data_IF_452967487046
#
_entry.id   IF_452967487046
#
_cell.length_a   1.000
_cell.length_b   1.000
_cell.length_c   1.000
_cell.angle_alpha   90.00
_cell.angle_beta   90.00
_cell.angle_gamma   90.00
#
_symmetry.space_group_name_H-M   'P 1'
#
loop_
_entity.id
_entity.type
_entity.pdbx_description
1 polymer ?
#
# COMPACT_ATOMS: atom_id res chain seq x y z
N UNK A 1 15.11 -42.02 43.03
CA UNK A 1 16.06 -40.87 42.22
C UNK A 1 16.51 -40.66 41.12
N UNK A 2 16.98 -41.95 39.91
CA UNK A 2 17.45 -41.91 39.06
C UNK A 2 15.90 -42.12 37.88
N UNK A 3 15.02 -42.86 38.08
CA UNK A 3 13.84 -42.38 37.20
C UNK A 3 13.18 -41.09 37.27
N UNK A 4 13.22 -40.54 38.31
CA UNK A 4 12.57 -38.82 38.57
C UNK A 4 13.24 -37.87 37.54
N UNK A 5 14.54 -38.38 37.39
CA UNK A 5 15.56 -37.02 36.68
C UNK A 5 14.92 -37.61 35.64
N UNK A 6 15.40 -38.78 35.09
CA UNK A 6 14.89 -39.17 33.77
C UNK A 6 13.67 -38.55 33.05
N UNK A 7 12.43 -38.66 34.10
CA UNK A 7 11.37 -38.22 33.39
C UNK A 7 11.49 -36.86 33.90
N UNK A 8 11.86 -36.12 34.22
CA UNK A 8 12.20 -34.72 34.05
C UNK A 8 12.48 -34.01 32.69
N UNK A 9 13.93 -34.95 32.60
CA UNK A 9 14.89 -34.35 31.60
C UNK A 9 13.75 -34.65 30.14
N UNK A 10 12.87 -36.09 30.05
CA UNK A 10 12.10 -35.91 28.90
C UNK A 10 11.05 -34.75 28.80
N UNK A 11 10.12 -34.68 29.48
CA UNK A 11 9.62 -33.93 29.80
C UNK A 11 10.03 -32.04 29.08
N UNK A 12 11.23 -31.89 29.58
CA UNK A 12 11.80 -30.60 29.21
C UNK A 12 12.16 -30.66 27.63
N UNK A 13 12.82 -32.34 27.08
CA UNK A 13 13.20 -32.27 25.74
C UNK A 13 11.93 -32.63 25.04
N UNK A 14 10.28 -32.91 25.07
CA UNK A 14 9.42 -32.56 24.34
C UNK A 14 9.07 -31.02 24.21
N UNK A 15 8.75 -30.25 25.51
CA UNK A 15 8.63 -28.72 25.32
C UNK A 15 9.30 -27.61 24.68
N UNK A 16 10.91 -28.18 24.84
CA UNK A 16 11.96 -27.77 23.83
C UNK A 16 11.76 -27.94 22.28
N UNK A 17 11.05 -29.30 21.88
CA UNK A 17 11.21 -29.73 21.14
C UNK A 17 9.91 -28.80 20.23
N UNK A 18 8.84 -28.99 20.54
CA UNK A 18 7.65 -28.25 20.59
C UNK A 18 8.00 -26.67 20.51
N UNK A 19 8.20 -25.88 20.91
CA UNK A 19 8.62 -24.32 20.65
C UNK A 19 9.59 -24.11 19.31
N UNK A 20 10.65 -24.88 18.95
CA UNK A 20 10.96 -25.44 17.75
C UNK A 20 10.15 -25.16 16.12
N UNK A 21 9.23 -25.89 16.43
CA UNK A 21 8.33 -25.80 15.60
C UNK A 21 7.17 -24.39 15.02
N UNK A 22 7.11 -23.95 16.35
CA UNK A 22 6.33 -22.39 16.28
C UNK A 22 7.27 -21.49 15.82
N UNK A 23 8.34 -21.32 15.03
CA UNK A 23 9.01 -20.02 14.63
C UNK A 23 9.08 -19.96 12.91
N UNK A 24 7.64 -20.91 12.53
CA UNK A 24 7.25 -19.92 10.91
C UNK A 24 6.56 -19.12 11.02
N UNK A 25 7.22 -17.77 11.04
CA UNK A 25 6.35 -16.78 10.62
C UNK A 25 5.75 -16.61 9.68
N UNK A 26 5.02 -15.60 9.57
CA UNK A 26 3.82 -15.32 7.89
C UNK A 26 4.78 -15.04 6.86
N UNK A 27 4.66 -16.03 5.60
CA UNK A 27 5.53 -15.81 4.63
C UNK A 27 4.58 -14.54 4.15
N UNK A 28 5.14 -13.50 4.07
CA UNK A 28 4.34 -11.97 2.80
C UNK A 28 4.73 -12.30 1.77
N UNK A 29 3.75 -12.86 0.82
CA UNK A 29 4.58 -12.28 -0.63
C UNK A 29 3.96 -11.04 -1.13
N UNK A 30 5.28 -10.70 -1.17
CA UNK A 30 5.67 -8.94 -1.95
C UNK A 30 4.42 -8.67 -2.52
N UNK A 31 3.74 -7.76 -2.45
CA UNK A 31 2.73 -7.40 -3.70
C UNK A 31 3.78 -6.98 -4.89
N UNK A 32 3.00 -6.98 -6.12
CA UNK A 32 4.00 -6.63 -7.86
C UNK A 32 3.45 -5.09 -7.41
N UNK A 33 4.81 -4.81 -7.55
CA UNK A 33 5.09 -3.25 -7.47
C UNK A 33 5.17 -2.71 -8.97
N UNK A 34 5.12 -3.59 -9.96
CA UNK A 34 5.04 -3.17 -11.10
C UNK A 34 4.04 -2.29 -11.79
N UNK A 35 4.27 -1.00 -12.33
CA UNK A 35 3.43 0.10 -12.99
C UNK A 35 2.67 -0.34 -14.02
N UNK A 36 1.06 -0.18 -14.07
CA UNK A 36 -0.14 -0.64 -14.77
C UNK A 36 -0.32 0.70 -15.04
N UNK A 37 -0.28 0.10 -16.53
CA UNK A 37 -0.89 1.45 -17.45
C UNK A 37 -3.15 1.16 -17.66
N UNK A 38 -3.47 2.68 -17.27
CA UNK A 38 -4.52 2.31 -17.76
C UNK A 38 -5.52 3.61 -18.41
N UNK A 39 -5.81 3.04 -19.19
CA UNK A 39 -7.01 3.99 -20.21
C UNK A 39 -8.28 3.81 -19.82
N UNK A 40 -7.90 5.66 -19.71
CA UNK A 40 -8.83 6.57 -19.25
C UNK A 40 -9.76 6.48 -20.42
N UNK A 41 -11.14 7.40 -20.28
CA UNK A 41 -12.36 7.35 -20.42
C UNK A 41 -11.92 7.76 -21.57
N UNK A 42 -11.50 8.97 -22.31
CA UNK A 42 -11.00 9.30 -23.77
C UNK A 42 -9.82 9.29 -24.40
N UNK A 43 -9.37 7.42 -24.09
CA UNK A 43 -8.20 7.01 -24.68
C UNK A 43 -7.10 7.59 -24.10
N UNK A 44 -6.91 8.50 -23.84
CA UNK A 44 -5.79 8.85 -23.10
C UNK A 44 -5.05 7.61 -21.62
N UNK A 45 -3.66 7.56 -21.80
CA UNK A 45 -3.10 6.18 -21.02
C UNK A 45 -2.79 7.18 -19.35
N UNK A 46 -2.77 6.92 -18.53
CA UNK A 46 -2.43 6.88 -17.17
C UNK A 46 -1.57 5.63 -16.56
N UNK A 47 0.14 5.83 -16.50
CA UNK A 47 0.49 5.08 -15.56
C UNK A 47 0.37 4.80 -14.01
N UNK A 48 0.17 4.11 -13.19
CA UNK A 48 -0.64 3.91 -11.76
C UNK A 48 0.58 2.92 -11.34
N UNK A 49 1.21 2.84 -10.32
CA UNK A 49 1.05 2.18 -9.05
C UNK A 49 -0.10 1.84 -7.98
N UNK A 50 -0.50 0.37 -7.81
CA UNK A 50 -1.32 -0.01 -6.69
C UNK A 50 -0.66 -0.41 -5.80
N UNK A 51 -0.92 -0.02 -4.66
CA UNK A 51 -0.51 0.11 -3.24
C UNK A 51 -1.07 -0.42 -1.79
N UNK A 52 -0.78 -1.36 -0.87
CA UNK A 52 -1.42 -1.92 0.09
C UNK A 52 -1.41 -3.10 0.31
N UNK A 53 -2.05 -3.62 1.50
CA UNK A 53 -2.07 -4.94 1.87
C UNK A 53 -3.65 -4.99 2.32
N UNK A 54 -3.81 -5.97 3.04
CA UNK A 54 -5.08 -6.75 3.41
C UNK A 54 -6.13 -5.58 4.17
N UNK A 55 -5.00 -4.41 4.96
CA UNK A 55 -6.14 -3.28 5.82
C UNK A 55 -5.73 -2.13 5.17
N UNK A 56 -4.99 -1.87 3.94
CA UNK A 56 -5.07 -0.78 3.36
C UNK A 56 -4.52 -0.70 1.86
N UNK A 57 -5.49 -0.18 1.32
CA UNK A 57 -4.86 0.40 -0.51
C UNK A 57 -5.40 1.28 -1.16
N UNK A 58 -4.39 2.30 -1.59
CA UNK A 58 -4.43 3.25 -2.30
C UNK A 58 -3.87 2.88 -3.79
N UNK A 59 -4.15 3.83 -4.63
CA UNK A 59 -3.49 4.37 -5.83
C UNK A 59 -2.71 5.12 -6.30
N UNK A 60 -1.44 5.55 -6.77
CA UNK A 60 -0.97 7.04 -7.18
C UNK A 60 -0.92 6.52 -8.42
N UNK A 61 -0.54 8.14 -9.31
CA UNK A 61 0.52 8.48 -10.24
C UNK A 61 1.86 7.68 -10.33
N UNK A 62 2.85 7.14 -11.27
CA UNK A 62 4.00 6.88 -11.13
C UNK A 62 4.82 7.65 -10.36
N UNK A 63 4.96 9.15 -10.42
CA UNK A 63 5.21 10.12 -9.63
C UNK A 63 4.88 10.27 -8.00
N UNK A 64 3.99 9.34 -7.83
CA UNK A 64 3.42 8.86 -6.10
C UNK A 64 2.34 10.41 -5.96
N UNK A 65 1.86 10.95 -6.87
CA UNK A 65 0.34 11.43 -6.99
C UNK A 65 -1.01 10.86 -6.35
N UNK A 66 -1.38 10.97 -5.15
CA UNK A 66 -2.91 10.24 -5.12
C UNK A 66 -3.76 10.40 -5.87
N UNK A 67 -4.39 9.15 -6.77
CA UNK A 67 -5.70 9.25 -7.19
C UNK A 67 -6.30 8.21 -7.19
N UNK A 68 -8.04 8.68 -7.43
CA UNK A 68 -8.83 8.37 -7.41
C UNK A 68 -9.48 7.97 -8.90
N UNK A 69 -10.23 6.81 -8.94
CA UNK A 69 -11.65 6.97 -10.17
C UNK A 69 -12.44 7.59 -10.11
N UNK A 70 -12.99 8.94 -10.67
CA UNK A 70 -14.07 9.51 -10.34
C UNK A 70 -15.25 8.56 -10.95
N UNK A 71 -16.66 8.85 -10.66
CA UNK A 71 -17.93 8.09 -11.34
C UNK A 71 -17.84 8.07 -12.69
N UNK A 72 -17.53 9.09 -13.05
CA UNK A 72 -17.13 8.61 -14.91
C UNK A 72 -16.36 7.97 -15.49
N UNK A 73 -15.21 7.29 -14.58
CA UNK A 73 -13.85 6.36 -14.59
C UNK A 73 -12.21 6.84 -15.05
N UNK A 74 -12.61 8.61 -14.48
CA UNK A 74 -11.20 9.35 -14.88
C UNK A 74 -10.38 8.94 -13.48
N UNK A 75 -9.35 8.94 -13.72
CA UNK A 75 -8.32 9.17 -12.70
C UNK A 75 -8.35 10.43 -11.95
N UNK A 76 -8.67 10.65 -11.07
CA UNK A 76 -8.91 12.17 -10.64
C UNK A 76 -7.50 12.11 -9.11
N UNK A 77 -6.56 13.09 -9.24
CA UNK A 77 -5.91 13.60 -8.18
C UNK A 77 -6.70 13.42 -6.86
N UNK A 78 -6.58 12.73 -5.45
CA UNK A 78 -7.43 12.69 -4.58
C UNK A 78 -6.44 13.12 -3.71
N UNK A 79 -7.45 12.97 -2.33
CA UNK A 79 -6.84 13.96 -0.82
C UNK A 79 -7.52 12.34 0.03
N UNK A 80 -6.58 12.60 1.32
CA UNK A 80 -6.20 11.61 2.22
C UNK A 80 -7.11 12.91 3.73
N UNK A 81 -8.62 11.80 3.77
CA UNK A 81 -9.06 12.55 4.67
C UNK A 81 -8.09 12.42 6.20
N UNK A 82 -8.97 13.07 7.30
CA UNK A 82 -8.13 12.80 8.92
C UNK A 82 -8.79 11.15 9.40
N UNK A 83 -9.71 10.54 9.21
CA UNK A 83 -10.40 9.22 8.65
C UNK A 83 -9.59 8.22 7.63
N UNK A 84 -8.64 8.48 6.92
CA UNK A 84 -7.59 7.66 6.31
C UNK A 84 -8.68 7.51 4.60
N UNK A 85 -10.33 8.36 4.89
CA UNK A 85 -10.89 8.20 3.37
C UNK A 85 -10.09 8.83 2.44
N UNK A 86 -10.06 8.03 1.38
CA UNK A 86 -9.30 8.76 -0.27
C UNK A 86 -9.94 9.21 -0.90
N UNK A 87 -10.61 10.76 -1.09
CA UNK A 87 -11.60 11.29 -1.89
C UNK A 87 -10.66 11.95 -3.18
N UNK A 88 -12.03 11.45 -4.22
CA UNK A 88 -10.95 12.47 -5.60
C UNK A 88 -11.43 13.63 -5.71
N UNK A 89 -10.71 14.51 -6.36
CA UNK A 89 -11.18 15.72 -6.42
C UNK A 89 -11.59 15.72 -7.82
N UNK A 90 -11.76 16.76 -8.35
CA UNK A 90 -12.18 17.27 -9.77
C UNK A 90 -11.27 17.06 -10.38
N UNK A 91 -9.81 17.27 -10.56
CA UNK A 91 -8.96 17.53 -11.47
C UNK A 91 -8.43 16.03 -11.97
N UNK A 92 -8.72 15.49 -13.00
CA UNK A 92 -8.01 14.79 -14.09
C UNK A 92 -6.81 14.79 -14.50
N UNK A 93 -5.17 13.67 -13.18
CA UNK A 93 -4.48 13.15 -13.92
C UNK A 93 -4.20 12.22 -14.69
N UNK A 94 -2.53 13.54 -15.11
CA UNK A 94 -2.56 12.90 -16.33
C UNK A 94 -1.00 12.30 -15.98
N UNK A 95 -0.15 11.66 -17.02
CA UNK A 95 1.15 11.09 -16.70
C UNK A 95 2.10 12.31 -16.96
N UNK A 96 3.57 12.46 -15.94
CA UNK A 96 4.22 13.83 -15.61
C UNK A 96 4.59 14.72 -16.73
N UNK A 97 5.31 13.95 -18.23
CA UNK A 97 5.25 14.29 -19.47
C UNK A 97 4.21 15.06 -20.13
N UNK A 98 2.99 14.39 -19.79
CA UNK A 98 1.76 15.62 -20.39
C UNK A 98 0.87 16.20 -19.55
N UNK A 99 1.36 16.66 -18.72
CA UNK A 99 0.61 17.63 -17.77
C UNK A 99 0.80 19.12 -18.00
N UNK A 100 -0.29 19.80 -18.32
CA UNK A 100 0.03 21.14 -18.72
C UNK A 100 0.33 21.68 -17.32
N UNK A 101 0.51 23.20 -18.16
CA UNK A 101 0.92 24.36 -16.86
C UNK A 101 -0.31 24.22 -16.11
N UNK A 102 -1.20 24.81 -16.02
CA UNK A 102 -2.46 24.27 -15.17
C UNK A 102 -2.56 23.35 -14.59
N UNK A 103 -2.09 22.62 -14.58
CA UNK A 103 -2.32 21.20 -13.90
C UNK A 103 -1.45 21.31 -13.26
N UNK A 104 0.25 21.22 -13.12
CA UNK A 104 1.36 21.43 -12.36
C UNK A 104 1.11 22.78 -11.09
N UNK A 105 0.02 24.18 -11.60
CA UNK A 105 -0.16 25.35 -10.77
C UNK A 105 -1.04 24.19 -9.84
N UNK A 106 -2.30 23.28 -10.22
CA UNK A 106 -3.59 22.83 -9.27
C UNK A 106 -2.55 22.20 -8.19
N UNK A 107 -1.51 21.12 -8.81
CA UNK A 107 -0.61 19.94 -8.06
C UNK A 107 -0.21 21.19 -6.97
N UNK A 108 0.99 22.00 -7.50
CA UNK A 108 1.27 23.12 -6.39
C UNK A 108 0.56 23.63 -5.49
N UNK A 109 -0.37 24.16 -5.57
CA UNK A 109 -1.40 24.61 -4.42
C UNK A 109 -2.26 23.18 -3.65
N UNK A 110 -2.25 22.39 -3.98
CA UNK A 110 -3.90 21.93 -3.64
C UNK A 110 -2.66 20.36 -3.20
N UNK A 111 -2.24 20.20 -3.58
CA UNK A 111 -1.40 18.58 -3.23
C UNK A 111 0.20 18.70 -4.01
N UNK A 112 1.13 19.42 -2.82
CA UNK A 112 2.14 20.16 -3.32
C UNK A 112 3.39 18.96 -3.44
N UNK A 113 3.42 17.41 -2.50
CA UNK A 113 3.93 16.90 -2.35
C UNK A 113 3.71 15.20 -3.23
N UNK A 114 4.34 13.91 -3.49
CA UNK A 114 4.07 12.76 -3.44
C UNK A 114 3.28 12.51 -2.33
N UNK A 115 2.29 11.72 -2.34
CA UNK A 115 1.50 11.02 -1.37
C UNK A 115 2.65 10.32 -0.01
N UNK A 116 2.87 10.30 1.13
CA UNK A 116 3.22 9.64 2.01
C UNK A 116 2.08 9.06 2.72
N UNK A 117 2.25 7.30 3.27
CA UNK A 117 0.69 6.97 3.93
C UNK A 117 1.19 7.39 5.42
N UNK A 118 0.45 7.63 6.34
CA UNK A 118 0.87 7.68 8.02
C UNK A 118 1.75 6.60 7.89
N UNK A 119 3.05 6.58 8.56
CA UNK A 119 2.97 5.10 9.18
C UNK A 119 2.32 4.71 10.13
N UNK A 120 2.15 3.25 9.94
CA UNK A 120 1.35 2.50 10.75
C UNK A 120 1.82 2.74 11.81
N UNK A 121 0.88 2.37 12.93
CA UNK A 121 1.64 2.32 14.38
C UNK A 121 2.59 0.71 14.44
N UNK A 122 3.68 0.71 14.64
CA UNK A 122 4.37 -0.89 14.41
C UNK A 122 3.76 -1.30 16.26
N UNK A 123 2.49 -1.81 16.63
CA UNK A 123 2.39 -2.56 17.44
C UNK A 123 3.47 -3.75 18.11
#
# INVERSE_FOLDING_TARGET
MKKEFSIVCSVFLIIGMSFALAQRGPQRVPAIRTPIESVQPDGDTLVIRLHGDERRHYTTTEDGYLVRANDKGYYCYAVEGKDGSITATRKVAHNKEKRTRCEWRYIKRHIPQPYQPAKEDEE
#
